data_IF_530976635936
#
_entry.id   IF_530976635936
#
_cell.length_a   1.000
_cell.length_b   1.000
_cell.length_c   1.000
_cell.angle_alpha   90.00
_cell.angle_beta   90.00
_cell.angle_gamma   90.00
#
_symmetry.space_group_name_H-M   'P 1'
#
loop_
_entity.id
_entity.type
_entity.pdbx_description
1 polymer ?
#
# COMPACT_ATOMS: atom_id res chain seq x y z
N UNK A 1 -35.73 -37.15 39.63
CA UNK A 1 -36.23 -37.35 38.03
C UNK A 1 -36.90 -35.97 37.08
N UNK A 2 -35.52 -35.31 36.82
CA UNK A 2 -35.61 -34.14 36.54
C UNK A 2 -34.61 -33.76 35.18
N UNK A 3 -34.10 -34.88 34.88
CA UNK A 3 -32.96 -35.16 33.54
C UNK A 3 -33.92 -34.96 32.34
N UNK A 4 -35.14 -35.76 31.96
CA UNK A 4 -35.83 -35.94 30.94
C UNK A 4 -36.49 -34.27 30.13
N UNK A 5 -36.51 -33.68 31.23
CA UNK A 5 -37.90 -32.57 30.78
C UNK A 5 -36.55 -31.45 30.13
N UNK A 6 -35.63 -31.15 30.75
CA UNK A 6 -34.60 -30.52 30.18
C UNK A 6 -33.73 -30.72 28.60
N UNK A 7 -33.71 -31.75 28.39
CA UNK A 7 -33.17 -32.69 27.04
C UNK A 7 -34.67 -32.40 25.91
N UNK A 8 -35.80 -32.24 26.32
CA UNK A 8 -36.81 -31.57 25.22
C UNK A 8 -36.83 -30.38 25.05
N UNK A 9 -36.45 -29.83 26.14
CA UNK A 9 -36.33 -28.22 25.56
C UNK A 9 -35.38 -27.50 24.68
N UNK A 10 -34.14 -28.10 24.47
CA UNK A 10 -33.22 -27.77 23.58
C UNK A 10 -33.42 -28.30 22.49
N UNK A 11 -34.17 -29.71 22.45
CA UNK A 11 -34.47 -29.82 20.90
C UNK A 11 -35.33 -29.28 20.23
N UNK A 12 -36.58 -28.53 20.87
CA UNK A 12 -37.49 -27.36 20.48
C UNK A 12 -37.32 -26.42 20.04
N UNK A 13 -36.02 -25.92 20.93
CA UNK A 13 -35.13 -24.89 20.28
C UNK A 13 -33.95 -24.74 19.26
N UNK A 14 -33.67 -25.74 19.24
CA UNK A 14 -32.51 -26.12 18.13
C UNK A 14 -33.48 -26.27 16.57
N UNK A 15 -34.55 -26.95 16.57
CA UNK A 15 -35.39 -26.93 15.22
C UNK A 15 -36.04 -25.64 15.19
N UNK A 16 -35.67 -24.42 15.60
CA UNK A 16 -36.34 -22.93 15.55
C UNK A 16 -35.29 -22.52 15.03
N UNK A 17 -33.98 -22.57 15.01
CA UNK A 17 -32.55 -21.92 14.76
C UNK A 17 -32.12 -22.21 13.28
N UNK A 18 -32.33 -23.30 13.01
CA UNK A 18 -31.98 -23.35 11.10
C UNK A 18 -33.45 -24.58 11.03
N UNK A 19 -34.25 -23.70 9.42
CA UNK A 19 -35.16 -24.82 8.98
C UNK A 19 -34.32 -26.34 8.53
N UNK A 20 -34.03 -26.61 9.27
CA UNK A 20 -33.64 -28.52 8.37
C UNK A 20 -34.75 -28.41 7.31
N UNK A 21 -34.19 -27.74 6.55
CA UNK A 21 -35.20 -28.56 5.07
C UNK A 21 -35.45 -30.09 5.20
N UNK A 22 -35.95 -30.34 5.72
CA UNK A 22 -36.60 -32.13 5.83
C UNK A 22 -36.76 -32.33 3.93
N UNK A 23 -35.12 -32.42 3.92
CA UNK A 23 -35.41 -33.61 2.76
C UNK A 23 -35.65 -34.51 2.54
N UNK A 24 -36.53 -35.21 2.19
CA UNK A 24 -37.53 -36.38 1.92
C UNK A 24 -35.95 -37.48 1.70
N UNK A 25 -36.12 -38.73 2.06
CA UNK A 25 -34.79 -39.38 1.70
C UNK A 25 -35.36 -39.72 -0.01
N UNK A 26 -36.30 -39.22 -0.72
CA UNK A 26 -36.50 -39.39 -2.22
C UNK A 26 -35.59 -38.41 -2.65
N UNK A 27 -35.85 -36.72 -2.12
CA UNK A 27 -35.54 -35.18 -2.35
C UNK A 27 -33.71 -35.35 -2.73
N UNK A 28 -33.04 -36.42 -1.74
CA UNK A 28 -31.96 -36.22 -1.54
C UNK A 28 -31.37 -37.69 -2.31
N UNK A 29 -32.31 -38.35 -2.87
CA UNK A 29 -31.68 -39.40 -3.98
C UNK A 29 -31.59 -38.47 -5.17
N UNK A 30 -32.96 -37.63 -5.30
CA UNK A 30 -32.67 -37.21 -6.44
C UNK A 30 -31.40 -36.01 -6.89
N UNK A 31 -31.19 -35.09 -5.38
CA UNK A 31 -30.03 -33.97 -5.65
C UNK A 31 -29.00 -34.99 -6.04
N UNK A 32 -28.59 -35.88 -5.37
CA UNK A 32 -27.44 -37.23 -5.71
C UNK A 32 -27.81 -37.42 -6.56
N UNK A 33 -28.76 -37.89 -7.65
CA UNK A 33 -28.90 -38.44 -9.09
C UNK A 33 -28.43 -36.95 -9.83
N UNK A 34 -29.51 -35.42 -9.73
CA UNK A 34 -28.40 -34.65 -10.16
C UNK A 34 -27.02 -34.23 -10.30
N UNK A 35 -26.40 -34.48 -8.62
CA UNK A 35 -24.91 -33.38 -8.79
C UNK A 35 -24.04 -34.98 -9.52
N UNK A 36 -24.62 -36.31 -9.43
CA UNK A 36 -23.78 -37.56 -10.29
C UNK A 36 -23.83 -36.61 -11.63
N UNK A 37 -25.41 -36.67 -12.05
CA UNK A 37 -25.55 -36.39 -13.54
C UNK A 37 -24.81 -35.10 -14.42
N UNK A 38 -24.76 -33.99 -13.22
CA UNK A 38 -24.12 -32.81 -13.65
C UNK A 38 -22.37 -33.14 -13.80
N UNK A 39 -22.06 -33.90 -12.90
CA UNK A 39 -20.63 -34.63 -12.73
C UNK A 39 -20.04 -35.36 -14.16
N UNK A 40 -21.34 -36.17 -14.56
CA UNK A 40 -21.01 -37.40 -15.81
C UNK A 40 -21.05 -36.01 -16.86
N UNK A 41 -21.96 -35.29 -17.04
CA UNK A 41 -22.22 -34.16 -18.35
C UNK A 41 -21.28 -33.26 -18.20
N UNK A 42 -20.09 -33.19 -17.13
CA UNK A 42 -19.12 -32.35 -17.24
C UNK A 42 -17.53 -32.83 -17.79
N UNK A 43 -17.81 -34.22 -16.86
CA UNK A 43 -16.72 -35.30 -17.55
C UNK A 43 -16.58 -35.41 -18.80
N UNK A 44 -17.95 -35.77 -19.40
CA UNK A 44 -18.24 -35.89 -21.10
C UNK A 44 -18.05 -35.10 -22.23
N UNK A 45 -18.19 -33.83 -21.13
CA UNK A 45 -17.57 -32.42 -22.01
C UNK A 45 -16.04 -31.79 -22.27
N UNK A 46 -15.46 -32.31 -20.96
CA UNK A 46 -13.91 -32.52 -20.49
C UNK A 46 -13.23 -33.42 -21.49
N UNK A 47 -13.96 -34.87 -21.78
CA UNK A 47 -13.28 -35.44 -22.11
C UNK A 47 -14.80 -36.32 -23.43
N UNK A 48 -14.41 -35.93 -24.54
CA UNK A 48 -15.22 -36.24 -25.55
C UNK A 48 -14.25 -37.75 -25.72
N UNK A 49 -14.97 -38.63 -25.47
CA UNK A 49 -14.48 -39.89 -26.00
C UNK A 49 -14.62 -40.45 -27.81
N UNK A 50 -13.35 -40.57 -28.08
CA UNK A 50 -13.21 -40.85 -29.53
C UNK A 50 -13.84 -42.13 -29.75
N UNK A 51 -15.00 -42.10 -30.31
CA UNK A 51 -15.48 -43.40 -31.03
C UNK A 51 -14.56 -43.90 -31.96
N UNK A 52 -13.87 -45.05 -31.64
CA UNK A 52 -13.57 -46.25 -32.62
C UNK A 52 -13.76 -46.22 -33.64
N UNK A 53 -13.47 -45.96 -34.84
CA UNK A 53 -14.24 -46.45 -35.85
C UNK A 53 -14.44 -47.65 -36.54
N UNK A 54 -15.91 -47.96 -36.43
CA UNK A 54 -15.86 -49.30 -37.50
C UNK A 54 -17.22 -48.57 -38.95
N UNK A 55 -16.72 -47.99 -39.93
CA UNK A 55 -17.32 -48.93 -41.28
C UNK A 55 -18.72 -48.07 -41.50
N UNK A 56 -19.03 -47.19 -42.31
CA UNK A 56 -19.27 -47.10 -43.95
C UNK A 56 -19.58 -45.92 -44.88
N UNK A 57 -18.91 -45.64 -45.78
CA UNK A 57 -18.95 -45.61 -47.33
C UNK A 57 -19.59 -44.63 -47.93
N UNK A 58 -19.06 -44.50 -48.73
CA UNK A 58 -18.51 -43.27 -49.92
C UNK A 58 -19.44 -41.98 -50.16
N UNK A 59 -18.67 -41.15 -50.92
CA UNK A 59 -18.41 -40.62 -51.71
C UNK A 59 -17.88 -39.31 -51.97
N UNK A 60 -16.62 -39.31 -52.75
CA UNK A 60 -16.32 -38.80 -53.95
C UNK A 60 -15.65 -37.02 -53.43
N UNK A 61 -14.69 -36.51 -53.80
CA UNK A 61 -13.87 -36.32 -55.01
C UNK A 61 -12.38 -35.38 -54.51
N UNK A 62 -11.13 -35.60 -54.80
CA UNK A 62 -10.38 -35.13 -55.57
C UNK A 62 -9.40 -33.90 -55.36
N UNK A 63 -8.16 -33.52 -55.31
CA UNK A 63 -8.25 -32.90 -54.59
C UNK A 63 -7.31 -31.66 -55.01
N UNK A 64 -6.59 -30.39 -54.46
CA UNK A 64 -5.56 -29.11 -54.64
C UNK A 64 -4.79 -28.92 -53.57
N UNK A 65 -3.72 -28.52 -54.17
CA UNK A 65 -2.63 -28.16 -53.31
C UNK A 65 -3.07 -26.64 -52.48
N UNK A 66 -2.30 -26.73 -51.27
CA UNK A 66 -1.46 -25.14 -51.05
C UNK A 66 -0.77 -25.54 -48.96
N UNK A 67 0.11 -24.54 -49.66
CA UNK A 67 1.42 -24.88 -48.66
C UNK A 67 0.55 -24.08 -47.24
N UNK A 68 0.90 -24.17 -45.64
CA UNK A 68 0.87 -23.39 -44.39
C UNK A 68 1.77 -24.24 -43.34
N UNK A 69 2.87 -23.75 -43.32
CA UNK A 69 3.04 -23.52 -41.67
C UNK A 69 2.73 -25.00 -40.59
N UNK A 70 4.48 -25.64 -40.89
CA UNK A 70 4.75 -26.10 -39.36
C UNK A 70 4.18 -25.41 -37.85
N UNK A 71 3.37 -25.93 -37.27
CA UNK A 71 2.90 -25.45 -36.03
C UNK A 71 3.56 -26.78 -35.06
N UNK A 72 4.42 -26.13 -33.86
CA UNK A 72 4.98 -27.15 -32.82
C UNK A 72 3.95 -27.41 -32.72
N UNK A 73 4.12 -29.15 -32.02
CA UNK A 73 3.48 -30.46 -31.24
C UNK A 73 2.90 -29.84 -29.84
N UNK A 74 1.76 -30.02 -29.44
CA UNK A 74 2.18 -29.98 -28.04
C UNK A 74 2.62 -30.70 -27.34
N UNK A 75 3.25 -30.37 -25.87
CA UNK A 75 4.13 -31.53 -25.21
C UNK A 75 3.42 -31.97 -24.60
N UNK A 76 3.70 -33.47 -24.84
CA UNK A 76 2.93 -34.72 -23.49
C UNK A 76 1.64 -34.47 -23.03
N UNK A 77 0.48 -35.22 -24.07
CA UNK A 77 -0.58 -35.99 -23.04
C UNK A 77 -0.28 -35.78 -21.58
N UNK A 78 -0.71 -34.83 -20.81
CA UNK A 78 -0.50 -35.09 -19.13
C UNK A 78 -1.22 -36.15 -18.69
N UNK A 79 -1.21 -37.16 -18.03
CA UNK A 79 -2.40 -38.27 -18.12
C UNK A 79 -2.85 -37.57 -16.98
N UNK A 80 -4.09 -38.69 -17.41
CA UNK A 80 -5.25 -38.18 -16.56
C UNK A 80 -5.03 -38.39 -14.85
N UNK A 81 -3.81 -39.40 -14.38
CA UNK A 81 -3.08 -39.59 -13.57
C UNK A 81 -2.18 -38.44 -12.76
N UNK A 82 -1.98 -37.71 -13.74
CA UNK A 82 -0.81 -35.82 -13.49
C UNK A 82 -1.46 -35.29 -13.21
N UNK A 83 -2.93 -35.05 -14.11
CA UNK A 83 -3.93 -34.07 -13.82
C UNK A 83 -4.67 -33.93 -12.24
N UNK A 84 -5.13 -35.36 -12.22
CA UNK A 84 -5.82 -35.62 -11.12
C UNK A 84 -5.05 -35.79 -9.85
N UNK A 85 -3.27 -35.96 -9.62
CA UNK A 85 -2.64 -35.55 -9.00
C UNK A 85 -2.37 -34.35 -8.39
N UNK A 86 -2.41 -33.27 -9.88
CA UNK A 86 -1.67 -31.92 -9.51
C UNK A 86 -3.12 -31.24 -9.00
N UNK A 87 -4.97 -31.59 -9.10
CA UNK A 87 -5.89 -31.30 -8.76
C UNK A 87 -5.73 -31.65 -7.14
N UNK A 88 -5.38 -33.18 -6.69
CA UNK A 88 -5.41 -33.29 -5.25
C UNK A 88 -4.26 -32.47 -4.61
N UNK A 89 -3.22 -32.45 -5.06
CA UNK A 89 -2.27 -31.88 -4.55
C UNK A 89 -2.43 -30.76 -4.22
N UNK A 90 -3.43 -29.78 -5.50
CA UNK A 90 -3.78 -28.05 -5.58
C UNK A 90 -4.96 -28.33 -4.18
N UNK A 91 -5.55 -29.50 -3.77
CA UNK A 91 -6.97 -29.44 -2.65
C UNK A 91 -6.25 -29.45 -1.13
N UNK A 92 -5.15 -30.61 -1.34
CA UNK A 92 -4.40 -30.66 -0.29
C UNK A 92 -3.52 -29.66 0.23
N UNK A 93 -2.95 -29.07 -0.44
CA UNK A 93 -2.13 -27.96 -0.16
C UNK A 93 -2.74 -26.62 -0.16
N UNK A 94 -4.51 -26.64 -0.28
CA UNK A 94 -5.48 -25.47 -0.08
C UNK A 94 -5.00 -25.35 1.22
N UNK A 95 -5.06 -23.90 1.88
CA UNK A 95 -4.17 -23.45 3.66
C UNK A 95 -6.08 -23.88 4.32
N UNK A 96 -7.22 -23.81 3.51
CA UNK A 96 -8.51 -24.57 3.98
C UNK A 96 -8.47 -26.13 4.59
N UNK A 97 -7.43 -26.74 3.87
CA UNK A 97 -7.94 -27.96 4.26
C UNK A 97 -6.51 -29.03 4.67
N UNK A 98 -4.83 -28.03 4.65
CA UNK A 98 -4.25 -28.71 5.48
C UNK A 98 -4.00 -28.37 6.85
N UNK A 99 -4.72 -27.55 7.44
CA UNK A 99 -4.74 -27.30 8.71
C UNK A 99 -5.89 -28.64 9.64
N UNK A 100 -5.01 -29.17 10.63
CA UNK A 100 -6.18 -29.98 11.48
C UNK A 100 -6.96 -29.31 12.61
N UNK A 101 -8.33 -29.51 12.70
CA UNK A 101 -8.91 -28.56 13.44
C UNK A 101 -8.54 -29.16 15.19
N UNK A 102 -8.25 -27.84 15.77
CA UNK A 102 -7.85 -28.06 17.32
C UNK A 102 -9.46 -28.01 17.66
N UNK A 103 -9.65 -28.90 18.58
CA UNK A 103 -10.63 -28.94 19.72
C UNK A 103 -11.23 -27.07 20.14
N UNK A 104 -11.95 -26.66 20.62
CA UNK A 104 -12.76 -25.34 21.04
C UNK A 104 -12.41 -25.79 22.44
N UNK A 105 -10.89 -25.05 22.60
CA UNK A 105 -11.31 -24.88 23.82
C UNK A 105 -10.06 -24.82 24.14
N UNK A 106 -9.48 -23.69 25.64
CA UNK A 106 -8.61 -23.43 26.65
C UNK A 106 -7.41 -23.00 25.49
N UNK A 107 -6.69 -21.76 24.51
CA UNK A 107 -6.09 -20.71 25.22
C UNK A 107 -6.54 -19.30 24.79
N UNK A 108 -5.92 -18.16 25.69
CA UNK A 108 -7.00 -17.07 25.20
C UNK A 108 -6.35 -16.83 24.27
N UNK A 109 -6.88 -16.10 22.46
CA UNK A 109 -6.75 -15.63 21.43
C UNK A 109 -5.34 -14.70 21.10
N UNK A 110 -5.22 -13.93 22.58
CA UNK A 110 -4.49 -12.85 22.80
C UNK A 110 -2.89 -13.65 22.81
N UNK A 111 -2.72 -14.51 23.16
CA UNK A 111 -1.22 -15.29 24.02
C UNK A 111 -0.97 -15.54 22.55
N UNK A 112 -1.76 -16.69 21.70
CA UNK A 112 -1.20 -17.15 20.62
C UNK A 112 -0.97 -15.83 19.55
N UNK A 113 -1.53 -14.71 19.24
CA UNK A 113 -1.22 -13.64 18.50
C UNK A 113 -0.18 -13.14 19.02
N UNK A 114 0.47 -12.65 20.37
CA UNK A 114 1.80 -12.26 21.00
C UNK A 114 3.09 -13.70 20.49
N UNK A 115 2.76 -15.20 20.41
CA UNK A 115 4.20 -15.96 20.08
C UNK A 115 4.28 -15.84 18.48
N UNK A 116 3.16 -15.92 17.74
CA UNK A 116 3.20 -15.92 16.61
C UNK A 116 2.36 -15.72 15.84
N UNK A 117 1.88 -14.51 15.44
CA UNK A 117 1.28 -13.69 15.00
C UNK A 117 1.07 -14.14 13.64
N UNK A 118 1.67 -14.85 12.83
CA UNK A 118 1.68 -15.01 11.70
C UNK A 118 0.74 -16.70 11.28
N UNK A 119 1.34 -17.43 12.14
CA UNK A 119 0.21 -18.67 12.66
C UNK A 119 -0.97 -18.73 13.05
N UNK A 120 -0.88 -17.57 14.02
CA UNK A 120 -2.41 -17.03 14.65
C UNK A 120 -3.11 -16.79 13.59
N UNK A 121 -2.99 -15.76 12.58
CA UNK A 121 -3.86 -15.44 11.35
C UNK A 121 -3.98 -16.41 10.00
N UNK A 122 -3.14 -17.60 9.95
CA UNK A 122 -3.10 -18.36 8.74
C UNK A 122 -4.79 -19.34 9.38
N UNK A 123 -4.23 -19.75 11.35
CA UNK A 123 -5.40 -20.54 11.22
C UNK A 123 -7.13 -19.39 11.10
N UNK A 124 -7.04 -18.58 11.73
CA UNK A 124 -7.75 -17.77 11.03
C UNK A 124 -8.34 -17.47 9.47
N UNK A 125 -7.41 -17.71 8.75
CA UNK A 125 -8.32 -17.99 7.37
C UNK A 125 -8.35 -19.19 7.28
N UNK A 126 -8.09 -19.87 7.88
CA UNK A 126 -8.14 -21.77 7.66
C UNK A 126 -9.66 -21.36 8.14
N UNK A 127 -10.02 -21.13 8.93
CA UNK A 127 -11.68 -21.21 9.67
C UNK A 127 -12.27 -20.38 9.29
N UNK A 128 -12.21 -19.83 8.02
CA UNK A 128 -13.26 -18.58 7.68
C UNK A 128 -12.95 -17.54 8.33
N UNK A 129 -12.58 -17.46 9.26
CA UNK A 129 -12.91 -16.00 10.78
C UNK A 129 -11.81 -14.51 10.59
N UNK A 130 -11.03 -14.76 9.16
CA UNK A 130 -10.35 -13.74 9.09
C UNK A 130 -10.86 -12.57 8.69
N UNK A 131 -10.68 -11.29 9.14
CA UNK A 131 -11.00 -10.10 8.42
C UNK A 131 -10.11 -9.22 8.77
N UNK A 132 -10.44 -8.07 8.38
CA UNK A 132 -9.28 -6.57 8.30
C UNK A 132 -9.01 -6.15 9.45
N UNK A 133 -9.84 -6.13 10.63
CA UNK A 133 -9.11 -6.11 12.10
C UNK A 133 -8.26 -6.94 12.64
N UNK A 134 -8.26 -8.50 12.08
CA UNK A 134 -7.05 -9.15 12.52
C UNK A 134 -6.34 -8.60 11.94
N UNK A 135 -6.33 -8.56 10.11
CA UNK A 135 -5.35 -8.17 9.69
C UNK A 135 -4.24 -7.21 10.22
N UNK A 136 -4.94 -6.23 10.84
CA UNK A 136 -4.52 -4.87 11.24
C UNK A 136 -3.83 -5.50 12.57
N UNK A 137 -4.19 -6.54 13.22
CA UNK A 137 -4.02 -6.45 14.61
C UNK A 137 -2.68 -7.65 14.15
N UNK A 138 -3.02 -8.59 13.67
CA UNK A 138 -1.50 -9.31 13.24
C UNK A 138 -0.01 -7.91 12.82
N UNK A 139 -0.88 -7.19 11.53
CA UNK A 139 -0.03 -6.33 11.41
C UNK A 139 0.93 -5.67 12.49
N UNK A 140 0.36 -5.10 13.50
CA UNK A 140 0.81 -4.64 14.84
C UNK A 140 1.75 -5.52 15.07
N UNK A 141 1.35 -6.90 15.84
CA UNK A 141 2.44 -7.64 16.09
C UNK A 141 3.61 -7.50 15.60
N UNK A 142 3.43 -7.61 14.41
CA UNK A 142 4.37 -8.12 13.58
C UNK A 142 5.52 -6.88 13.80
N UNK A 143 4.99 -5.87 13.67
CA UNK A 143 6.08 -4.72 13.36
C UNK A 143 6.57 -4.45 15.18
N UNK A 144 6.24 -5.21 16.19
CA UNK A 144 6.58 -5.07 17.34
C UNK A 144 7.72 -6.26 17.73
N UNK A 145 7.59 -7.06 16.59
CA UNK A 145 8.39 -8.23 16.95
C UNK A 145 9.84 -8.22 15.54
N UNK A 146 8.82 -7.47 14.83
CA UNK A 146 10.67 -7.24 13.71
C UNK A 146 11.69 -7.31 14.46
N UNK A 147 11.89 -6.37 15.23
CA UNK A 147 13.07 -6.33 16.43
C UNK A 147 14.08 -7.69 16.49
N UNK A 148 13.62 -8.70 16.43
CA UNK A 148 13.81 -10.09 16.47
C UNK A 148 13.97 -10.88 15.61
N UNK A 149 14.94 -11.00 14.58
CA UNK A 149 15.31 -11.77 13.45
C UNK A 149 14.96 -13.52 13.47
N UNK A 150 14.10 -13.65 13.78
CA UNK A 150 13.59 -15.14 14.01
C UNK A 150 12.03 -15.50 13.58
N UNK A 151 11.60 -14.33 12.86
CA UNK A 151 10.46 -14.69 11.90
C UNK A 151 10.92 -15.10 10.36
N UNK A 152 11.45 -16.34 10.45
CA UNK A 152 12.09 -17.17 9.41
C UNK A 152 10.66 -18.05 8.28
N UNK A 153 11.06 -17.57 7.46
CA UNK A 153 10.20 -18.17 5.96
C UNK A 153 9.67 -19.25 6.63
N UNK A 154 8.42 -19.74 6.63
CA UNK A 154 7.49 -20.74 7.31
C UNK A 154 7.30 -21.50 5.84
N UNK A 155 7.39 -21.99 4.90
CA UNK A 155 7.55 -23.01 3.85
C UNK A 155 7.22 -22.33 2.47
N UNK A 156 8.33 -21.20 2.41
CA UNK A 156 8.41 -20.40 1.12
C UNK A 156 8.31 -19.30 0.86
N UNK A 157 6.89 -19.19 1.67
CA UNK A 157 5.90 -17.80 1.75
C UNK A 157 6.32 -16.84 2.98
N UNK A 158 6.61 -15.58 2.40
CA UNK A 158 6.44 -14.47 3.40
C UNK A 158 5.27 -14.02 3.91
N UNK A 159 5.53 -13.58 5.25
CA UNK A 159 4.07 -12.96 5.85
C UNK A 159 3.40 -11.58 4.95
N UNK A 160 3.84 -11.19 4.03
CA UNK A 160 3.71 -9.93 3.25
C UNK A 160 2.99 -10.75 2.07
N UNK A 161 3.45 -12.00 1.55
CA UNK A 161 3.15 -12.34 0.19
C UNK A 161 1.81 -13.40 1.06
N UNK A 162 1.66 -14.13 1.70
CA UNK A 162 0.23 -14.27 2.53
C UNK A 162 -1.01 -13.35 2.84
N UNK A 163 -0.32 -12.20 3.56
CA UNK A 163 -1.48 -11.07 3.71
C UNK A 163 -1.78 -10.66 2.45
N UNK A 164 -1.08 -10.64 1.42
CA UNK A 164 -1.46 -9.90 -0.21
C UNK A 164 -2.53 -10.74 -0.65
N UNK A 165 -1.68 -12.40 -0.94
CA UNK A 165 -2.82 -13.31 -1.22
C UNK A 165 -3.94 -13.36 -0.56
N UNK A 166 -4.39 -13.59 0.82
CA UNK A 166 -5.66 -13.43 1.19
C UNK A 166 -5.93 -11.88 1.12
N UNK A 167 -5.76 -11.04 0.91
CA UNK A 167 -6.28 -9.64 0.77
C UNK A 167 -7.00 -10.12 -0.96
N UNK A 168 -6.36 -10.47 -1.78
CA UNK A 168 -6.64 -10.69 -3.26
C UNK A 168 -7.74 -11.48 -3.21
N UNK A 169 -7.15 -12.66 -2.96
CA UNK A 169 -8.46 -14.41 -2.63
C UNK A 169 -9.66 -13.70 -2.22
N UNK A 170 -9.81 -13.12 -0.92
CA UNK A 170 -11.02 -13.02 -0.24
C UNK A 170 -11.68 -11.71 -0.57
N UNK A 171 -11.29 -10.87 -2.01
CA UNK A 171 -11.67 -9.96 -2.51
C UNK A 171 -12.16 -8.53 -1.99
N UNK A 172 -11.43 -8.65 -0.64
CA UNK A 172 -10.99 -7.30 0.60
C UNK A 172 -10.45 -5.92 -0.08
N UNK A 173 -9.25 -6.71 -1.41
CA UNK A 173 -8.87 -5.54 -1.86
C UNK A 173 -9.10 -4.80 -2.85
N UNK A 174 -10.44 -4.83 -3.30
CA UNK A 174 -11.20 -3.84 -4.15
C UNK A 174 -12.69 -3.47 -2.61
N UNK A 175 -12.60 -4.09 -1.29
CA UNK A 175 -13.10 -3.35 -0.57
C UNK A 175 -14.10 -2.03 -0.24
N UNK A 176 -14.96 -1.41 0.28
CA UNK A 176 -15.18 -0.02 0.89
C UNK A 176 -14.58 -0.46 2.36
N UNK A 177 -14.50 -1.26 2.82
CA UNK A 177 -13.66 -1.66 4.34
C UNK A 177 -12.20 -1.37 4.21
N UNK A 178 -11.74 -1.85 3.24
CA UNK A 178 -9.97 -1.87 3.26
C UNK A 178 -9.59 -0.12 2.72
N UNK A 179 -10.38 0.54 2.02
CA UNK A 179 -10.39 1.99 1.58
C UNK A 179 -10.35 2.96 3.08
N UNK A 180 -11.45 2.65 3.63
CA UNK A 180 -11.76 2.79 4.70
C UNK A 180 -11.00 2.87 5.85
N UNK A 181 -10.21 1.56 6.13
CA UNK A 181 -9.31 1.17 7.22
C UNK A 181 -7.95 1.68 6.32
N UNK A 182 -7.61 1.99 5.03
CA UNK A 182 -6.55 2.77 4.47
C UNK A 182 -6.27 4.03 4.48
N UNK A 183 -7.63 4.72 4.66
CA UNK A 183 -7.46 6.21 5.04
C UNK A 183 -7.99 6.45 6.36
N UNK A 184 -7.11 7.48 6.44
CA UNK A 184 -7.91 8.11 8.22
C UNK A 184 -9.09 9.49 7.73
N UNK A 185 -10.07 9.09 8.79
CA UNK A 185 -10.96 10.32 8.65
C UNK A 185 -10.32 11.48 8.42
N UNK A 186 -9.36 11.97 8.82
CA UNK A 186 -8.90 12.86 8.15
C UNK A 186 -7.95 13.64 7.08
N UNK A 187 -8.08 12.48 6.31
CA UNK A 187 -7.17 12.74 4.88
C UNK A 187 -5.80 12.23 4.60
N UNK A 188 -5.27 11.44 6.30
CA UNK A 188 -3.57 11.19 6.17
C UNK A 188 -3.74 9.57 6.07
N UNK A 189 -2.83 8.88 5.95
CA UNK A 189 -2.48 7.62 5.53
C UNK A 189 -2.66 7.06 6.62
N UNK A 190 -3.59 5.70 7.04
CA UNK A 190 -4.11 5.10 8.56
C UNK A 190 -2.70 4.48 8.94
N UNK A 191 -1.96 4.12 9.90
CA UNK A 191 -0.99 3.44 10.26
C UNK A 191 -0.94 1.49 9.71
N UNK A 192 -2.27 1.38 9.41
CA UNK A 192 -2.91 0.15 9.15
C UNK A 192 -2.07 -0.04 7.84
N UNK A 193 -2.03 1.43 6.42
CA UNK A 193 -1.53 0.77 5.34
C UNK A 193 0.48 1.67 5.45
N UNK A 194 0.54 1.90 6.46
CA UNK A 194 1.78 2.66 6.91
C UNK A 194 2.46 0.88 7.09
N UNK A 195 2.44 0.37 7.77
CA UNK A 195 2.63 -1.03 8.33
C UNK A 195 2.24 -2.26 6.90
N UNK A 196 1.12 -2.32 6.62
CA UNK A 196 1.78 -3.03 5.52
C UNK A 196 2.25 -2.47 4.25
N UNK A 197 2.09 -1.57 3.66
CA UNK A 197 3.37 -1.17 2.55
C UNK A 197 4.71 -1.13 3.12
N UNK A 198 5.17 -0.92 4.49
CA UNK A 198 6.66 -1.07 4.54
C UNK A 198 7.16 -2.77 5.14
N UNK A 199 5.84 -3.34 5.18
CA UNK A 199 6.15 -5.09 5.22
C UNK A 199 5.73 -5.65 3.88
N UNK A 200 5.32 -4.93 2.92
CA UNK A 200 5.11 -5.90 1.25
C UNK A 200 6.64 -5.07 0.98
N UNK A 201 7.17 -4.10 0.93
CA UNK A 201 8.35 -3.46 0.19
C UNK A 201 9.47 -4.23 0.39
N UNK A 202 9.78 -4.07 2.15
CA UNK A 202 10.64 -5.00 2.95
C UNK A 202 10.86 -6.34 2.46
N UNK A 203 9.75 -7.37 1.90
CA UNK A 203 9.77 -8.28 1.46
C UNK A 203 9.93 -8.47 -0.05
N UNK A 204 10.08 -7.19 -1.00
CA UNK A 204 9.76 -7.35 -2.37
C UNK A 204 9.02 -7.87 -3.14
N UNK A 205 7.29 -7.56 -2.39
CA UNK A 205 6.45 -7.59 -2.80
C UNK A 205 6.03 -6.16 -3.72
N UNK A 206 6.78 -6.17 -4.48
CA UNK A 206 6.69 -4.73 -5.05
C UNK A 206 5.43 -4.52 -6.07
N UNK A 207 4.94 -5.33 -6.58
CA UNK A 207 3.46 -5.83 -7.38
C UNK A 207 2.78 -5.55 -7.28
N UNK A 208 2.16 -6.03 -5.83
CA UNK A 208 0.81 -5.13 -4.76
C UNK A 208 0.55 -4.12 -4.62
N UNK A 209 1.38 -3.51 -4.54
CA UNK A 209 0.78 -1.99 -4.45
C UNK A 209 0.78 -1.01 -5.32
N UNK A 210 1.80 -1.34 -6.43
CA UNK A 210 1.43 -1.06 -7.73
C UNK A 210 0.16 -1.52 -8.27
N UNK A 211 -0.49 -2.84 -8.40
CA UNK A 211 -1.56 -3.40 -8.73
C UNK A 211 -3.23 -2.11 -7.93
N UNK A 212 -2.65 -1.88 -6.58
CA UNK A 212 -3.78 -1.03 -5.83
C UNK A 212 -3.30 0.35 -7.12
N UNK A 213 -2.23 1.26 -7.06
CA UNK A 213 -2.26 2.38 -7.64
C UNK A 213 -2.86 2.69 -8.88
N UNK A 214 -2.51 1.05 -9.77
CA UNK A 214 -2.59 1.04 -11.60
C UNK A 214 -4.15 1.18 -11.61
N UNK A 215 -4.76 0.75 -10.62
CA UNK A 215 -6.83 0.95 -10.89
C UNK A 215 -7.48 2.24 -10.74
N UNK A 216 -8.20 2.78 -11.90
CA UNK A 216 -8.74 3.82 -11.96
C UNK A 216 -9.12 4.43 -10.99
N UNK A 217 -9.50 5.61 -10.55
CA UNK A 217 -10.72 6.24 -9.95
C UNK A 217 -12.14 5.83 -10.39
N UNK A 218 -12.26 6.02 -11.21
CA UNK A 218 -13.91 5.94 -11.40
C UNK A 218 -14.21 3.89 -11.31
N UNK A 219 -13.27 3.55 -11.90
CA UNK A 219 -13.64 2.05 -11.30
C UNK A 219 -13.61 1.68 -10.25
N UNK A 220 -12.68 2.11 -9.08
CA UNK A 220 -12.69 1.97 -7.83
C UNK A 220 -13.82 2.29 -6.79
N UNK A 221 -14.37 3.90 -7.52
CA UNK A 221 -15.21 4.66 -6.99
C UNK A 221 -17.09 3.75 -7.24
N UNK A 222 -17.02 2.92 -8.10
CA UNK A 222 -18.01 2.24 -9.04
C UNK A 222 -17.97 1.03 -7.78
N UNK A 223 -16.56 0.12 -7.89
CA UNK A 223 -16.49 -0.91 -6.92
C UNK A 223 -16.86 -0.81 -5.58
N UNK A 224 -16.42 0.11 -4.72
CA UNK A 224 -16.62 0.68 -3.60
C UNK A 224 -17.62 1.41 -2.79
N UNK A 225 -18.86 1.80 -4.11
CA UNK A 225 -19.24 3.38 -3.89
C UNK A 225 -18.81 4.18 -2.92
N UNK A 226 -17.40 4.71 -2.94
CA UNK A 226 -17.03 6.06 -2.38
C UNK A 226 -16.64 6.73 -3.13
N UNK A 227 -16.34 8.44 -2.66
CA UNK A 227 -16.44 9.26 -3.16
C UNK A 227 -14.73 9.45 -4.06
N UNK A 228 -15.26 9.80 -5.11
CA UNK A 228 -13.90 9.49 -6.14
C UNK A 228 -12.50 10.50 -5.09
N UNK A 229 -13.09 11.49 -4.06
CA UNK A 229 -11.90 12.10 -2.90
C UNK A 229 -11.31 11.03 -2.60
N UNK A 230 -11.68 10.25 -1.97
CA UNK A 230 -11.23 9.27 -0.80
C UNK A 230 -10.72 8.29 -1.68
N UNK A 231 -10.69 8.11 -3.08
CA UNK A 231 -10.01 7.27 -3.47
C UNK A 231 -9.05 7.76 -4.24
N UNK A 232 -8.87 9.42 -4.39
CA UNK A 232 -7.74 9.97 -4.98
C UNK A 232 -6.56 10.12 -3.33
N UNK A 233 -7.38 10.37 -2.22
CA UNK A 233 -6.66 10.46 -0.81
C UNK A 233 -5.74 9.31 -0.79
N UNK A 234 -6.47 7.79 -1.07
CA UNK A 234 -5.72 6.53 -1.14
C UNK A 234 -4.12 6.31 -1.77
N UNK A 235 -4.86 6.77 -3.25
CA UNK A 235 -4.05 6.70 -4.00
C UNK A 235 -2.33 8.11 -3.71
N UNK A 236 -3.09 8.92 -3.34
CA UNK A 236 -2.08 10.16 -2.57
C UNK A 236 -1.34 9.34 -2.00
N UNK A 237 -1.89 8.75 -0.76
CA UNK A 237 -1.20 8.30 0.76
C UNK A 237 -0.26 7.17 -0.07
N UNK A 238 -0.84 5.87 -0.40
CA UNK A 238 0.06 4.97 -1.19
C UNK A 238 1.49 5.03 -1.81
N UNK A 239 1.23 6.21 -2.71
CA UNK A 239 2.54 6.32 -3.33
C UNK A 239 3.48 7.14 -2.69
N UNK A 240 2.82 8.26 -1.51
CA UNK A 240 3.82 8.88 -0.78
C UNK A 240 4.25 7.76 -0.19
N UNK A 241 4.14 6.56 0.52
CA UNK A 241 4.40 5.63 1.41
C UNK A 241 5.16 4.82 0.93
N UNK A 242 5.26 4.45 -0.43
CA UNK A 242 6.09 3.63 -1.68
C UNK A 242 6.97 4.31 -1.91
N UNK A 243 6.96 5.62 -1.94
CA UNK A 243 8.57 6.38 -2.41
C UNK A 243 9.55 6.44 -1.02
N UNK A 244 8.42 6.76 0.12
CA UNK A 244 9.35 7.09 1.11
C UNK A 244 9.64 6.22 1.69
N UNK A 245 9.34 4.86 1.42
CA UNK A 245 10.02 3.71 2.19
C UNK A 245 11.01 3.34 1.70
N UNK A 246 10.79 3.23 -0.35
CA UNK A 246 11.84 2.84 -1.11
C UNK A 246 13.02 4.27 -0.62
N UNK A 247 12.82 5.29 -0.33
CA UNK A 247 13.87 6.27 -0.31
C UNK A 247 14.55 6.06 0.73
N UNK A 248 13.98 5.74 1.69
CA UNK A 248 14.93 5.22 2.99
C UNK A 248 15.58 3.97 2.44
N UNK A 249 15.77 2.87 1.76
CA UNK A 249 16.74 1.82 1.17
C UNK A 249 17.80 2.75 0.29
N UNK A 250 17.46 3.95 -0.77
CA UNK A 250 18.44 4.43 -1.62
C UNK A 250 17.37 5.43 -2.09
N UNK A 251 17.95 6.53 -2.48
CA UNK A 251 17.30 7.32 -2.82
C UNK A 251 16.60 7.59 -4.25
N UNK A 252 17.75 7.15 -5.07
CA UNK A 252 17.35 6.32 -6.27
C UNK A 252 16.25 5.52 -6.71
N UNK A 253 16.11 4.58 -5.92
CA UNK A 253 14.55 3.81 -6.05
C UNK A 253 13.88 4.52 -5.45
N UNK A 254 13.63 5.41 -4.34
CA UNK A 254 12.44 6.15 -4.16
C UNK A 254 11.86 7.24 -5.89
N UNK A 255 13.29 7.92 -6.46
CA UNK A 255 13.17 8.24 -7.57
C UNK A 255 12.67 7.49 -8.59
N UNK A 256 12.69 6.20 -8.31
CA UNK A 256 12.58 5.35 -9.80
C UNK A 256 11.53 5.15 -9.55
N UNK A 257 10.75 5.31 -8.36
CA UNK A 257 9.46 4.54 -8.11
C UNK A 257 8.30 5.82 -8.66
N UNK A 258 8.91 6.97 -8.04
CA UNK A 258 8.15 8.31 -8.43
C UNK A 258 8.27 8.78 -10.19
N UNK A 259 9.28 8.42 -10.55
CA UNK A 259 9.14 8.37 -12.11
C UNK A 259 8.09 7.57 -12.55
N UNK A 260 8.26 6.26 -12.43
CA UNK A 260 7.04 5.17 -12.90
C UNK A 260 5.75 5.74 -13.07
N UNK A 261 5.73 5.96 -11.52
CA UNK A 261 4.01 7.20 -10.90
C UNK A 261 3.80 8.20 -12.25
N UNK A 262 4.86 9.29 -12.16
CA UNK A 262 5.01 10.32 -13.01
C UNK A 262 4.56 9.68 -14.66
N UNK A 263 5.31 8.51 -15.05
CA UNK A 263 4.82 8.20 -16.63
C UNK A 263 3.56 7.74 -16.92
N UNK A 264 2.87 7.13 -16.20
CA UNK A 264 1.40 6.59 -15.89
C UNK A 264 1.10 8.00 -15.88
N UNK A 265 1.00 8.95 -14.79
CA UNK A 265 -0.15 9.98 -15.15
C UNK A 265 0.24 10.93 -16.39
N UNK A 266 1.54 10.60 -17.14
CA UNK A 266 1.61 11.46 -18.85
C UNK A 266 0.67 10.70 -19.48
N UNK A 267 0.63 9.28 -19.51
CA UNK A 267 -0.28 8.23 -20.43
C UNK A 267 -1.39 8.76 -19.81
N UNK A 268 -1.81 8.98 -18.79
CA UNK A 268 -3.48 9.30 -18.44
C UNK A 268 -4.11 10.71 -19.37
N UNK A 269 -2.71 11.63 -19.41
CA UNK A 269 -3.54 12.85 -20.04
C UNK A 269 -3.58 14.03 -19.53
N UNK A 270 -4.61 13.76 -18.23
CA UNK A 270 -5.11 14.64 -17.53
C UNK A 270 -4.21 15.52 -16.54
N UNK A 271 -4.44 16.86 -16.02
CA UNK A 271 -3.46 17.68 -15.07
C UNK A 271 -3.60 17.19 -13.68
N UNK A 272 -5.43 16.74 -13.61
CA UNK A 272 -5.47 16.12 -11.78
C UNK A 272 -4.86 15.02 -11.82
N UNK A 273 -4.54 14.13 -12.83
CA UNK A 273 -3.08 12.80 -12.12
C UNK A 273 -2.58 13.41 -11.72
N UNK A 274 -1.45 14.58 -11.90
CA UNK A 274 -0.13 15.05 -11.26
C UNK A 274 -0.72 15.87 -9.53
N UNK A 275 -1.76 15.69 -9.67
CA UNK A 275 -1.88 16.08 -8.07
C UNK A 275 -2.10 14.80 -7.00
N UNK A 276 -1.73 13.89 -7.59
CA UNK A 276 -1.59 12.31 -6.85
C UNK A 276 0.07 12.63 -6.32
N UNK A 277 0.64 12.96 -7.50
CA UNK A 277 2.11 12.70 -7.42
C UNK A 277 2.86 13.80 -5.55
N UNK A 278 2.17 15.01 -6.06
CA UNK A 278 2.49 15.92 -5.27
C UNK A 278 3.07 15.40 -3.77
N UNK A 279 2.36 14.78 -3.06
CA UNK A 279 3.08 14.17 -1.64
C UNK A 279 4.09 13.79 -1.42
N UNK A 280 4.38 12.39 -3.21
CA UNK A 280 5.52 11.85 -3.07
C UNK A 280 6.78 12.80 -3.54
N UNK A 281 6.80 13.68 -4.37
CA UNK A 281 7.25 15.02 -4.87
C UNK A 281 7.80 15.38 -3.88
N UNK A 282 7.00 16.10 -2.97
CA UNK A 282 7.53 16.76 -1.66
C UNK A 282 8.42 16.20 -0.96
N UNK A 283 8.38 14.79 -0.60
CA UNK A 283 8.76 14.04 0.31
C UNK A 283 10.64 13.97 -0.35
N UNK A 284 10.48 13.59 -1.52
CA UNK A 284 12.20 13.39 -2.04
C UNK A 284 12.72 14.72 -2.29
N UNK A 285 11.39 15.62 -2.19
CA UNK A 285 12.67 17.30 -2.82
C UNK A 285 12.95 17.38 -1.69
N UNK A 286 11.87 17.75 -0.21
CA UNK A 286 12.58 17.64 1.28
C UNK A 286 13.78 16.45 1.73
N UNK A 287 13.65 15.56 1.48
CA UNK A 287 14.98 14.25 1.58
C UNK A 287 16.13 14.93 0.82
N UNK A 288 16.10 15.36 -0.38
CA UNK A 288 17.04 15.95 -1.30
C UNK A 288 17.92 16.95 -0.72
N UNK A 289 17.24 18.09 -0.18
CA UNK A 289 17.69 19.51 0.47
C UNK A 289 17.83 18.66 1.85
N UNK A 290 17.57 18.39 2.45
CA UNK A 290 17.82 17.50 4.06
C UNK A 290 19.43 16.30 3.78
N UNK A 291 19.74 16.06 2.67
CA UNK A 291 21.07 15.12 2.50
C UNK A 291 21.77 15.49 2.01
N UNK A 292 22.57 16.43 1.42
CA UNK A 292 23.64 16.96 0.22
C UNK A 292 24.23 16.11 -0.07
N UNK A 293 24.85 15.46 0.98
CA UNK A 293 25.95 14.08 0.85
C UNK A 293 25.66 12.45 -0.35
N UNK A 294 24.36 12.81 -0.89
CA UNK A 294 23.80 11.19 -1.11
C UNK A 294 24.01 11.59 -2.30
N UNK A 295 24.86 9.88 -2.90
CA UNK A 295 25.43 9.96 -4.66
C UNK A 295 24.07 9.93 -5.08
N UNK A 296 23.21 10.81 -6.15
CA UNK A 296 21.95 10.65 -6.78
C UNK A 296 22.42 9.95 -8.48
N UNK A 297 22.19 9.18 -8.81
CA UNK A 297 22.40 9.25 -10.42
C UNK A 297 21.53 10.22 -11.10
N UNK A 298 22.76 10.88 -11.86
CA UNK A 298 22.16 11.89 -12.65
C UNK A 298 21.06 11.55 -13.62
N UNK A 299 21.14 10.35 -14.03
CA UNK A 299 20.01 9.94 -14.77
C UNK A 299 18.76 10.01 -14.65
N UNK A 300 18.61 9.85 -13.15
CA UNK A 300 16.97 9.98 -12.62
C UNK A 300 16.89 11.24 -11.67
N UNK A 301 17.50 11.86 -11.70
CA UNK A 301 17.24 13.06 -10.83
C UNK A 301 17.45 14.14 -12.33
N UNK A 302 17.72 13.99 -13.50
CA UNK A 302 17.19 15.31 -14.47
C UNK A 302 15.63 14.92 -14.83
N UNK A 303 15.23 13.67 -15.23
CA UNK A 303 14.05 13.44 -15.35
C UNK A 303 13.15 13.96 -14.48
N UNK A 304 13.39 13.67 -12.76
CA UNK A 304 12.90 13.75 -11.57
C UNK A 304 12.51 15.40 -12.26
N UNK A 305 13.46 16.12 -11.92
CA UNK A 305 13.67 18.03 -11.62
C UNK A 305 12.50 18.52 -12.85
N UNK A 306 12.89 17.56 -14.46
CA UNK A 306 11.94 18.28 -15.33
C UNK A 306 9.99 18.17 -14.84
N UNK A 307 10.20 17.46 -14.84
CA UNK A 307 9.08 16.75 -13.83
C UNK A 307 7.96 17.75 -12.97
N UNK A 308 9.16 18.31 -12.39
CA UNK A 308 8.47 19.44 -11.04
C UNK A 308 7.12 20.58 -11.07
N UNK A 309 8.21 20.79 -12.42
CA UNK A 309 6.89 22.09 -13.01
C UNK A 309 5.23 21.76 -13.35
N UNK A 310 5.41 20.09 -13.67
CA UNK A 310 4.10 19.23 -14.52
C UNK A 310 3.34 19.33 -13.18
N UNK A 311 3.75 18.90 -11.73
CA UNK A 311 2.99 18.06 -11.04
C UNK A 311 2.73 19.81 -9.69
N UNK A 312 3.79 20.68 -9.73
CA UNK A 312 3.55 21.76 -9.07
C UNK A 312 3.20 23.00 -9.75
N UNK A 313 2.84 23.04 -10.62
CA UNK A 313 2.44 24.93 -11.29
C UNK A 313 3.28 25.39 -11.21
N UNK A 314 2.78 26.54 -10.49
CA UNK A 314 3.91 28.00 -10.30
C UNK A 314 4.47 27.76 -9.40
N UNK A 315 4.10 26.88 -8.27
CA UNK A 315 5.22 26.20 -7.07
C UNK A 315 6.31 25.37 -7.60
N UNK A 316 6.56 25.11 -8.81
CA UNK A 316 7.43 24.61 -9.32
C UNK A 316 8.79 24.63 -9.11
N UNK A 317 8.63 26.15 -9.91
CA UNK A 317 9.62 27.02 -10.14
C UNK A 317 10.82 27.22 -8.70
N UNK A 318 9.67 27.52 -7.44
CA UNK A 318 10.45 27.64 -6.52
C UNK A 318 11.52 26.42 -6.05
N UNK A 319 10.57 24.80 -6.13
CA UNK A 319 11.41 23.70 -5.81
C UNK A 319 11.99 23.26 -6.77
N UNK A 320 12.11 23.62 -8.32
CA UNK A 320 12.88 23.34 -9.55
C UNK A 320 14.02 24.40 -8.85
N UNK A 321 14.35 25.18 -8.54
CA UNK A 321 15.19 26.26 -7.63
C UNK A 321 15.79 25.58 -6.88
N UNK A 322 14.99 24.83 -5.52
CA UNK A 322 15.95 24.48 -4.56
C UNK A 322 16.60 23.31 -5.16
N UNK A 323 16.14 21.99 -6.13
CA UNK A 323 16.99 21.25 -6.72
C UNK A 323 17.92 21.24 -8.09
N UNK A 324 18.01 22.88 -8.55
CA UNK A 324 18.94 22.98 -8.75
C UNK A 324 20.55 23.39 -8.04
N UNK A 325 19.89 23.63 -6.69
CA UNK A 325 21.10 23.62 -5.66
C UNK A 325 21.22 22.76 -5.61
N UNK A 326 20.72 21.79 -5.21
CA UNK A 326 21.35 20.16 -4.78
C UNK A 326 21.66 19.43 -6.11
N UNK A 327 21.76 19.89 -7.11
CA UNK A 327 21.87 19.26 -8.43
C UNK A 327 23.52 18.37 -8.15
N UNK A 328 23.06 16.85 -8.55
CA UNK A 328 24.69 16.16 -8.28
C UNK A 328 26.00 16.23 -8.89
N UNK A 329 25.60 17.10 -10.01
CA UNK A 329 26.75 17.07 -11.11
C UNK A 329 27.23 18.43 -11.19
N UNK A 330 25.95 19.42 -10.80
CA UNK A 330 26.58 20.78 -11.58
C UNK A 330 25.78 21.87 -10.90
N UNK A 331 25.79 21.90 -9.28
CA UNK A 331 24.60 22.56 -8.64
C UNK A 331 24.84 23.87 -8.95
N UNK A 332 23.97 25.08 -8.81
CA UNK A 332 23.31 26.51 -9.51
C UNK A 332 22.63 26.69 -8.79
N UNK A 333 22.96 28.39 -8.39
CA UNK A 333 22.33 29.33 -7.65
C UNK A 333 21.40 29.90 -8.49
N UNK A 334 21.71 30.14 -9.94
CA UNK A 334 20.94 31.37 -10.72
C UNK A 334 19.36 30.70 -10.68
N UNK A 335 18.78 29.87 -11.12
CA UNK A 335 17.28 29.46 -10.72
C UNK A 335 16.39 30.30 -9.71
N UNK A 336 17.17 30.37 -8.69
CA UNK A 336 16.93 30.71 -7.18
C UNK A 336 16.86 32.13 -7.37
N UNK A 337 18.20 32.97 -7.70
CA UNK A 337 18.14 33.91 -7.70
C UNK A 337 17.25 34.58 -8.45
N UNK A 338 16.92 34.41 -9.82
CA UNK A 338 16.08 34.62 -11.07
C UNK A 338 14.50 34.66 -10.05
N UNK A 339 14.49 33.34 -9.55
CA UNK A 339 13.01 33.21 -8.85
C UNK A 339 13.06 34.27 -7.09
N UNK A 340 13.64 34.91 -6.57
CA UNK A 340 13.65 35.71 -5.67
C UNK A 340 13.59 37.23 -6.24
N UNK A 341 14.36 37.28 -7.36
CA UNK A 341 14.17 38.61 -7.83
C UNK A 341 12.89 39.10 -8.91
N UNK A 342 12.00 37.87 -9.07
CA UNK A 342 11.04 38.10 -9.62
C UNK A 342 10.28 38.71 -8.93
N UNK A 343 9.56 40.00 -9.43
CA UNK A 343 8.40 40.59 -8.24
C UNK A 343 7.21 39.96 -8.18
N UNK A 344 6.77 38.94 -9.11
CA UNK A 344 5.50 38.20 -9.19
C UNK A 344 6.14 36.52 -8.43
N UNK A 345 7.19 36.22 -8.31
CA UNK A 345 7.31 34.60 -8.28
C UNK A 345 7.50 34.92 -6.08
N UNK A 346 9.23 35.16 -5.95
CA UNK A 346 8.76 35.06 -4.11
C UNK A 346 8.24 35.54 -3.02
N UNK A 347 7.84 36.74 -3.56
CA UNK A 347 6.69 37.84 -2.76
C UNK A 347 5.61 37.40 -2.96
N UNK A 348 4.73 36.47 -4.20
CA UNK A 348 3.53 35.98 -3.67
C UNK A 348 3.33 34.68 -2.89
N UNK A 349 4.98 33.90 -3.48
CA UNK A 349 4.85 33.38 -1.52
C UNK A 349 5.29 33.42 -0.41
N UNK A 350 5.25 34.92 -0.09
CA UNK A 350 5.81 35.21 1.08
C UNK A 350 4.78 35.43 2.46
N UNK A 351 3.13 35.00 1.87
CA UNK A 351 2.52 35.08 3.16
C UNK A 351 2.27 33.76 2.88
N UNK A 352 2.44 32.85 2.19
CA UNK A 352 2.12 31.15 2.27
C UNK A 352 1.83 30.64 3.54
N UNK A 353 1.49 29.14 3.59
CA UNK A 353 1.66 28.42 5.10
C UNK A 353 3.06 28.84 5.49
N UNK A 354 3.22 28.35 6.56
CA UNK A 354 4.06 28.30 7.09
C UNK A 354 5.49 27.02 7.12
N UNK A 355 5.00 26.11 6.71
CA UNK A 355 5.92 25.21 5.98
C UNK A 355 6.77 25.58 4.32
N UNK A 356 5.68 26.36 3.51
CA UNK A 356 6.42 27.26 2.46
C UNK A 356 7.10 28.24 2.69
N UNK A 357 6.96 29.07 3.64
CA UNK A 357 7.88 29.74 4.59
C UNK A 357 9.16 29.57 4.58
N UNK A 358 9.45 28.06 5.43
CA UNK A 358 10.44 27.43 6.00
C UNK A 358 11.44 26.91 4.66
N UNK A 359 10.23 26.83 3.53
CA UNK A 359 10.92 26.20 2.23
C UNK A 359 11.83 27.40 1.87
N UNK A 360 11.09 28.33 1.68
CA UNK A 360 11.90 29.55 0.94
C UNK A 360 12.57 30.26 1.64
N UNK A 361 12.87 30.05 2.83
CA UNK A 361 13.92 30.75 3.84
C UNK A 361 14.83 29.75 3.47
N UNK A 362 14.97 28.44 3.51
CA UNK A 362 15.94 27.41 3.08
C UNK A 362 16.63 27.67 1.96
N UNK A 363 15.66 28.16 1.13
CA UNK A 363 16.30 28.41 -0.45
C UNK A 363 17.03 29.31 -0.57
N UNK A 364 16.76 30.39 -0.06
CA UNK A 364 16.96 32.03 0.13
C UNK A 364 18.63 31.58 0.86
N UNK A 365 18.63 31.05 2.03
CA UNK A 365 19.49 30.93 2.55
C UNK A 365 20.69 30.02 2.03
N UNK A 366 20.20 28.97 0.98
CA UNK A 366 21.15 28.30 0.20
C UNK A 366 21.75 28.38 -0.66
N UNK A 367 20.77 29.62 -1.44
CA UNK A 367 21.22 30.41 -3.16
C UNK A 367 22.18 31.54 -2.38
N UNK A 368 22.22 31.92 -1.31
CA UNK A 368 22.95 33.01 -1.08
C UNK A 368 24.25 32.24 -0.38
N UNK A 369 24.22 31.12 0.38
CA UNK A 369 25.83 30.34 0.37
C UNK A 369 26.16 30.09 -0.80
N UNK A 370 25.73 29.40 -1.77
CA UNK A 370 26.42 29.23 -2.73
C UNK A 370 26.63 29.91 -3.47
N UNK A 371 26.27 31.60 -3.63
CA UNK A 371 26.59 32.48 -4.07
C UNK A 371 27.98 33.06 -3.71
N UNK A 372 27.79 33.17 -2.30
CA UNK A 372 29.12 33.38 -1.79
C UNK A 372 30.47 32.42 -1.86
N UNK A 373 29.76 31.28 -2.19
CA UNK A 373 30.72 30.14 -2.43
C UNK A 373 32.01 30.40 -3.82
N UNK A 374 30.57 31.31 -4.57
CA UNK A 374 31.20 31.30 -6.06
C UNK A 374 31.95 32.97 -5.97
N UNK A 375 31.56 33.58 -5.11
CA UNK A 375 32.68 34.91 -4.86
C UNK A 375 31.72 35.97 -5.23
N UNK A 376 30.63 35.84 -5.61
CA UNK A 376 29.57 36.92 -6.30
C UNK A 376 28.60 37.77 -4.89
N UNK A 377 29.20 38.31 -4.63
CA UNK A 377 28.89 38.67 -3.20
C UNK A 377 27.37 40.10 -3.59
N UNK A 378 27.67 40.90 -4.17
CA UNK A 378 26.57 41.47 -4.93
C UNK A 378 25.14 40.52 -4.83
N UNK A 379 25.12 39.87 -5.40
CA UNK A 379 24.26 38.48 -5.84
C UNK A 379 23.62 37.94 -4.57
N UNK A 380 24.76 37.75 -3.80
CA UNK A 380 24.16 36.73 -2.06
C UNK A 380 23.48 38.03 -1.71
N UNK A 381 23.84 39.07 -1.67
CA UNK A 381 23.15 40.42 -0.80
C UNK A 381 21.94 40.47 -1.38
N UNK A 382 21.50 40.37 -2.48
CA UNK A 382 19.99 40.44 -2.63
C UNK A 382 19.54 39.23 -2.02
N UNK A 383 19.47 38.30 -1.89
CA UNK A 383 19.25 37.28 -1.72
C UNK A 383 19.09 37.06 -0.28
N UNK A 384 20.10 37.30 0.46
CA UNK A 384 19.82 38.35 2.00
C UNK A 384 18.87 39.40 2.55
N UNK A 385 19.17 40.18 1.78
CA UNK A 385 17.94 41.03 1.75
C UNK A 385 16.74 40.88 1.67
N UNK A 386 15.99 40.10 0.56
CA UNK A 386 14.96 39.74 0.25
C UNK A 386 14.58 38.53 1.49
N UNK A 387 15.27 38.07 1.98
CA UNK A 387 15.26 36.99 3.06
C UNK A 387 14.79 37.85 4.31
N UNK A 388 15.97 38.75 4.93
CA UNK A 388 15.48 39.86 6.05
C UNK A 388 13.98 40.63 5.67
N UNK A 389 13.97 40.86 4.39
CA UNK A 389 12.62 41.86 4.81
C UNK A 389 10.92 41.19 4.49
N UNK A 390 11.08 39.70 4.11
CA UNK A 390 10.20 39.07 3.91
C UNK A 390 9.66 37.82 5.17
N UNK A 391 10.61 37.91 5.14
CA UNK A 391 10.91 36.59 7.11
C UNK A 391 11.89 36.64 8.16
N UNK A 392 11.72 37.64 8.15
CA UNK A 392 12.16 38.07 9.88
C UNK A 392 12.10 37.62 10.67
N UNK A 393 10.58 37.49 10.86
CA UNK A 393 10.13 36.68 11.49
C UNK A 393 10.78 35.62 11.97
N UNK A 394 11.16 34.86 10.80
CA UNK A 394 11.69 33.83 10.63
C UNK A 394 13.38 33.63 11.02
N UNK A 395 13.72 34.36 10.40
CA UNK A 395 15.71 34.46 10.49
C UNK A 395 16.17 35.68 11.82
N UNK A 396 15.04 36.32 11.74
CA UNK A 396 15.95 37.07 13.18
C UNK A 396 15.11 37.17 14.24
N UNK A 397 14.14 36.15 14.81
CA UNK A 397 13.74 35.76 15.52
C UNK A 397 14.71 34.67 16.65
N UNK A 398 15.68 35.90 17.36
CA UNK A 398 16.37 35.59 18.80
C UNK A 398 14.98 34.75 19.02
N UNK A 399 14.90 33.89 19.72
CA UNK A 399 13.82 32.81 20.85
C UNK A 399 14.36 33.42 21.29
N UNK A 400 13.00 34.39 22.52
CA UNK A 400 12.92 34.19 23.68
C UNK A 400 12.62 32.93 24.27
N UNK A 401 13.45 32.24 25.00
CA UNK A 401 13.22 31.92 26.35
C UNK A 401 11.95 32.49 27.01
N UNK A 402 11.29 31.58 26.95
CA UNK A 402 9.46 32.38 28.03
C UNK A 402 8.80 32.61 26.48
N UNK A 403 7.96 31.86 25.61
CA UNK A 403 6.06 31.56 25.63
C UNK A 403 6.30 30.83 24.58
N UNK A 404 6.57 29.67 25.20
CA UNK A 404 5.99 28.47 25.00
C UNK A 404 4.05 28.39 25.37
N UNK A 405 3.33 28.90 24.10
CA UNK A 405 1.78 28.71 24.83
C UNK A 405 1.49 27.23 24.76
N UNK A 406 1.80 26.65 26.14
CA UNK A 406 1.00 25.55 26.06
C UNK A 406 -0.17 25.54 26.51
N UNK A 407 -0.98 24.85 25.36
CA UNK A 407 -2.40 24.48 25.66
C UNK A 407 -2.51 24.85 27.24
N UNK A 408 -3.76 25.44 27.85
CA UNK A 408 -4.14 24.94 29.62
C UNK A 408 -4.03 23.72 30.32
N UNK A 409 -4.14 22.63 28.95
CA UNK A 409 -4.10 21.45 29.22
C UNK A 409 -2.54 20.67 29.54
N UNK A 410 -1.88 21.36 28.79
CA UNK A 410 -0.46 20.95 29.05
C UNK A 410 0.32 21.44 30.22
N UNK A 411 -0.33 22.67 30.97
CA UNK A 411 0.16 23.44 32.11
C UNK A 411 -0.19 22.51 33.02
N UNK A 412 -1.42 22.36 32.86
CA UNK A 412 -2.26 21.17 33.46
C UNK A 412 -1.91 19.77 34.14
N UNK A 413 -1.09 19.18 33.47
CA UNK A 413 -0.94 18.00 33.32
C UNK A 413 0.60 18.33 33.91
N UNK A 414 1.46 18.84 33.55
CA UNK A 414 2.94 19.44 34.26
C UNK A 414 2.66 20.00 35.74
N UNK A 415 1.69 20.48 36.44
CA UNK A 415 1.32 20.90 37.45
C UNK A 415 1.07 19.12 38.15
N UNK A 416 0.07 18.33 37.46
CA UNK A 416 0.21 17.06 38.53
C UNK A 416 0.70 16.80 38.43
N UNK A 417 2.18 16.08 37.38
CA UNK A 417 3.26 15.45 37.66
C UNK A 417 4.15 16.11 38.72
N UNK A 418 4.13 17.56 38.73
CA UNK A 418 4.99 17.66 39.95
C UNK A 418 4.28 17.87 41.05
N UNK A 419 3.05 18.05 41.28
CA UNK A 419 2.69 17.77 42.74
C UNK A 419 2.77 16.24 43.17
N UNK A 420 2.81 15.24 41.82
CA UNK A 420 2.81 13.36 42.50
C UNK A 420 4.52 13.66 42.35
N UNK A 421 5.09 14.60 41.94
CA UNK A 421 6.82 14.14 42.76
C UNK A 421 6.76 14.97 44.08
N UNK A 422 6.09 15.92 44.31
CA UNK A 422 6.10 16.68 45.58
C UNK A 422 5.53 15.49 47.05
N UNK A 423 4.27 14.94 46.36
CA UNK A 423 3.85 13.75 47.25
C UNK A 423 4.69 12.71 47.58
N UNK A 424 5.58 12.13 46.59
CA UNK A 424 6.94 11.40 46.52
C UNK A 424 8.14 11.86 47.59
N UNK A 425 8.06 12.89 47.80
CA UNK A 425 9.51 13.35 48.40
C UNK A 425 8.75 14.06 50.04
N UNK A 426 7.64 13.91 50.25
CA UNK A 426 7.33 14.05 51.77
C UNK A 426 7.13 12.85 52.71
N UNK A 427 8.60 12.42 53.29
CA UNK A 427 8.69 11.56 54.37
C UNK A 427 7.22 11.39 55.42
N UNK A 428 6.49 10.02 55.32
CA UNK A 428 5.56 9.80 56.91
C UNK A 428 5.95 10.63 57.92
#
# INVERSE_FOLDING_TARGET
MQSQASKRLLGTLAAKLHPQLPLSPRESQQLLTLLTTSFRAHLDREHPLALPESSKSKHTQKPADSHALRSPSPPHATSSYASASRHIDSILTNPLFAVKPHRRGSEPAAVDVLRDPMSWFLREIATGAANLPKAAMCLEVLENTAGNPSSGLRGGATPASILAEWLRTSGLDSSKQFLELCTSKQGYGSRFLDRLITLLLAEGEVAVPWRWFIRSNEQRSKETGLDSWKVEAFRRQLLAKMVSIEATTGLDKGLAVFLQAFRMAEVSGHDSAYSILRPAGAHLVNRISSSPDLSIQPALYQPFLQSSRLWLGEWGQAVESMLWLHHPTQPSALPGLRFIQDPTGATKFAQASRSRRHFLVQLCLGVARQLMEQEKYAEAQIAMQFTKEHFADIVLSKVPAVAQQATPRWKERRERENLELLDRLVPT
#
